data_IF_374883280377
#
_entry.id   IF_374883280377
#
_cell.length_a   1.000
_cell.length_b   1.000
_cell.length_c   1.000
_cell.angle_alpha   90.00
_cell.angle_beta   90.00
_cell.angle_gamma   90.00
#
_symmetry.space_group_name_H-M   'P 1'
#
loop_
_entity.id
_entity.type
_entity.pdbx_description
1 polymer ?
2 non-polymer ?
3 water ?
#
# COMPACT_ATOMS: atom_id res chain seq x y z
N UNK A 3 21.52 -0.41 2.26
CA UNK A 3 21.23 -0.05 0.85
C UNK A 3 20.03 -0.85 0.33
N UNK A 4 19.00 -0.12 -0.13
CA UNK A 4 17.79 -0.74 -0.67
C UNK A 4 18.07 -1.21 -2.09
N UNK A 5 17.54 -2.38 -2.47
CA UNK A 5 17.74 -2.90 -3.83
C UNK A 5 16.45 -3.30 -4.56
N UNK A 6 15.28 -2.89 -4.04
CA UNK A 6 14.01 -3.21 -4.69
C UNK A 6 12.78 -3.00 -3.82
N UNK A 7 11.62 -2.72 -4.44
CA UNK A 7 10.36 -2.51 -3.70
C UNK A 7 9.12 -2.85 -4.56
N UNK A 8 8.15 -3.57 -3.97
CA UNK A 8 6.93 -3.94 -4.70
C UNK A 8 5.66 -4.08 -3.86
N UNK A 9 4.48 -3.81 -4.46
CA UNK A 9 3.18 -3.93 -3.73
C UNK A 9 2.10 -4.61 -4.58
N UNK A 10 0.99 -5.02 -3.93
CA UNK A 10 -0.13 -5.66 -4.62
C UNK A 10 -1.46 -5.60 -3.84
N UNK A 11 -2.58 -5.47 -4.56
CA UNK A 11 -3.92 -5.44 -3.96
C UNK A 11 -4.85 -6.35 -4.80
N UNK A 12 -5.66 -7.17 -4.12
CA UNK A 12 -6.55 -8.12 -4.79
C UNK A 12 -7.94 -8.29 -4.15
N UNK A 13 -8.96 -8.48 -4.99
CA UNK A 13 -10.33 -8.70 -4.51
C UNK A 13 -10.57 -10.18 -4.16
N UNK A 14 -11.06 -10.44 -2.95
CA UNK A 14 -11.32 -11.81 -2.47
C UNK A 14 -12.30 -12.61 -3.32
N UNK A 15 -13.31 -11.95 -3.89
CA UNK A 15 -14.31 -12.64 -4.71
C UNK A 15 -13.68 -13.31 -5.93
N UNK A 16 -12.62 -12.70 -6.47
CA UNK A 16 -11.92 -13.24 -7.62
C UNK A 16 -11.20 -14.54 -7.28
N UNK A 17 -10.63 -14.63 -6.09
CA UNK A 17 -9.94 -15.85 -5.66
C UNK A 17 -10.96 -16.96 -5.35
N UNK A 18 -12.11 -16.59 -4.79
CA UNK A 18 -13.12 -17.59 -4.45
C UNK A 18 -13.72 -18.24 -5.71
N UNK A 19 -13.95 -17.44 -6.75
CA UNK A 19 -14.53 -17.96 -7.99
C UNK A 19 -13.57 -18.95 -8.66
N UNK A 20 -12.28 -18.65 -8.61
CA UNK A 20 -11.25 -19.50 -9.21
C UNK A 20 -11.22 -20.90 -8.59
N UNK A 21 -11.39 -20.98 -7.28
CA UNK A 21 -11.39 -22.24 -6.55
C UNK A 21 -12.65 -23.05 -6.85
N UNK A 22 -13.80 -22.37 -6.83
CA UNK A 22 -15.08 -23.02 -7.09
C UNK A 22 -15.09 -23.63 -8.49
N UNK A 23 -14.38 -22.98 -9.41
CA UNK A 23 -14.30 -23.41 -10.80
C UNK A 23 -13.73 -24.83 -10.97
N UNK A 24 -13.04 -25.34 -9.96
CA UNK A 24 -12.48 -26.68 -10.03
C UNK A 24 -11.55 -26.84 -11.24
N UNK A 25 -10.52 -26.00 -11.30
CA UNK A 25 -9.55 -26.01 -12.40
C UNK A 25 -8.11 -26.32 -11.97
N UNK A 26 -7.90 -26.53 -10.67
CA UNK A 26 -6.56 -26.83 -10.17
C UNK A 26 -5.77 -25.61 -9.75
N UNK A 27 -6.47 -24.52 -9.43
CA UNK A 27 -5.85 -23.26 -9.01
C UNK A 27 -4.93 -23.41 -7.79
N UNK A 28 -5.48 -23.90 -6.68
CA UNK A 28 -4.71 -24.04 -5.45
C UNK A 28 -3.43 -24.88 -5.63
N UNK A 29 -3.54 -25.98 -6.36
CA UNK A 29 -2.40 -26.86 -6.58
C UNK A 29 -1.28 -26.18 -7.37
N UNK A 30 -1.64 -25.20 -8.20
CA UNK A 30 -0.65 -24.48 -9.00
C UNK A 30 0.08 -23.36 -8.23
N UNK A 31 -0.65 -22.70 -7.34
CA UNK A 31 -0.11 -21.58 -6.56
C UNK A 31 0.65 -21.91 -5.27
N UNK A 32 0.26 -22.98 -4.60
CA UNK A 32 0.88 -23.37 -3.32
C UNK A 32 1.81 -24.59 -3.35
N UNK A 33 2.82 -24.59 -2.49
CA UNK A 33 3.75 -25.72 -2.39
C UNK A 33 3.08 -26.82 -1.57
N UNK A 34 3.80 -27.93 -1.36
CA UNK A 34 3.25 -29.03 -0.57
C UNK A 34 3.03 -28.58 0.88
N UNK A 35 4.05 -27.98 1.48
CA UNK A 35 3.97 -27.49 2.86
C UNK A 35 2.85 -26.45 3.05
N UNK A 36 2.75 -25.52 2.11
CA UNK A 36 1.71 -24.50 2.17
C UNK A 36 0.33 -25.17 2.09
N UNK A 37 0.24 -26.19 1.26
CA UNK A 37 -1.00 -26.93 1.06
C UNK A 37 -1.50 -27.59 2.34
N UNK A 38 -0.59 -28.10 3.15
CA UNK A 38 -0.95 -28.76 4.41
C UNK A 38 -1.71 -27.82 5.36
N UNK A 39 -1.34 -26.54 5.32
CA UNK A 39 -1.98 -25.53 6.16
C UNK A 39 -3.37 -25.18 5.63
N UNK A 40 -3.48 -25.08 4.31
CA UNK A 40 -4.72 -24.75 3.62
C UNK A 40 -5.87 -25.71 3.92
N UNK A 41 -5.56 -27.01 3.93
CA UNK A 41 -6.58 -28.03 4.18
C UNK A 41 -7.08 -28.13 5.62
N UNK A 42 -6.32 -27.60 6.58
CA UNK A 42 -6.72 -27.65 7.98
C UNK A 42 -7.66 -26.52 8.38
N UNK A 43 -7.82 -25.52 7.51
CA UNK A 43 -8.67 -24.37 7.80
C UNK A 43 -10.10 -24.53 7.27
N UNK A 44 -11.01 -23.66 7.73
CA UNK A 44 -12.40 -23.74 7.29
C UNK A 44 -12.96 -22.35 6.96
N UNK A 45 -13.99 -22.36 6.08
CA UNK A 45 -14.76 -21.15 5.83
C UNK A 45 -13.93 -20.03 5.20
N UNK A 46 -14.27 -18.79 5.59
CA UNK A 46 -13.59 -17.62 5.04
C UNK A 46 -12.10 -17.62 5.36
N UNK A 47 -11.66 -18.14 6.50
CA UNK A 47 -10.24 -18.13 6.83
C UNK A 47 -9.44 -18.96 5.83
N UNK A 48 -10.06 -20.01 5.29
CA UNK A 48 -9.42 -20.89 4.32
C UNK A 48 -9.12 -20.13 3.02
N UNK A 49 -10.07 -19.32 2.56
CA UNK A 49 -9.88 -18.54 1.32
C UNK A 49 -8.86 -17.40 1.53
N UNK A 50 -8.87 -16.77 2.70
CA UNK A 50 -7.93 -15.68 3.00
C UNK A 50 -6.48 -16.14 3.04
N UNK A 51 -6.24 -17.39 3.45
CA UNK A 51 -4.88 -17.91 3.49
C UNK A 51 -4.30 -18.04 2.07
N UNK A 52 -5.10 -18.58 1.15
CA UNK A 52 -4.69 -18.75 -0.25
C UNK A 52 -4.45 -17.38 -0.88
N UNK A 53 -5.41 -16.47 -0.70
CA UNK A 53 -5.30 -15.11 -1.25
C UNK A 53 -4.03 -14.40 -0.77
N UNK A 54 -3.73 -14.50 0.52
CA UNK A 54 -2.53 -13.85 1.05
C UNK A 54 -1.23 -14.35 0.44
N UNK A 55 -1.11 -15.67 0.27
CA UNK A 55 0.10 -16.24 -0.31
C UNK A 55 0.25 -15.81 -1.78
N UNK A 56 -0.87 -15.66 -2.48
CA UNK A 56 -0.83 -15.23 -3.88
C UNK A 56 -0.35 -13.77 -4.01
N UNK A 57 -0.87 -12.91 -3.14
CA UNK A 57 -0.53 -11.48 -3.14
C UNK A 57 0.95 -11.25 -2.77
N UNK A 58 1.47 -11.99 -1.80
CA UNK A 58 2.87 -11.83 -1.39
C UNK A 58 3.87 -12.23 -2.49
N UNK A 59 3.56 -13.31 -3.20
CA UNK A 59 4.42 -13.80 -4.28
C UNK A 59 4.47 -12.82 -5.46
N UNK A 60 3.34 -12.22 -5.79
CA UNK A 60 3.30 -11.24 -6.87
C UNK A 60 4.07 -9.97 -6.48
N UNK A 61 3.99 -9.61 -5.20
CA UNK A 61 4.69 -8.43 -4.70
C UNK A 61 6.22 -8.60 -4.74
N UNK A 62 6.70 -9.80 -4.43
CA UNK A 62 8.13 -10.08 -4.45
C UNK A 62 8.67 -10.00 -5.89
N UNK A 63 7.90 -10.51 -6.85
CA UNK A 63 8.33 -10.48 -8.24
C UNK A 63 8.48 -9.05 -8.78
N UNK A 64 7.62 -8.13 -8.32
CA UNK A 64 7.72 -6.73 -8.77
C UNK A 64 8.95 -6.06 -8.15
N UNK A 65 9.28 -6.47 -6.92
CA UNK A 65 10.45 -5.92 -6.23
C UNK A 65 11.73 -6.32 -6.98
N UNK A 66 11.69 -7.47 -7.65
CA UNK A 66 12.85 -7.94 -8.41
C UNK A 66 12.83 -7.30 -9.82
N UNK A 67 11.67 -6.77 -10.20
CA UNK A 67 11.50 -6.12 -11.48
C UNK A 67 11.34 -7.05 -12.67
N UNK A 68 10.90 -8.29 -12.41
CA UNK A 68 10.76 -9.28 -13.47
C UNK A 68 9.33 -9.78 -13.73
N UNK A 69 8.46 -9.67 -12.74
CA UNK A 69 7.10 -10.13 -12.91
C UNK A 69 7.06 -11.65 -12.75
N UNK A 70 5.88 -12.20 -12.45
CA UNK A 70 5.78 -13.63 -12.27
C UNK A 70 5.14 -14.35 -13.46
N UNK A 71 5.91 -15.23 -14.07
CA UNK A 71 5.61 -16.04 -15.23
C UNK A 71 6.90 -16.53 -15.89
N UNK A 72 7.89 -15.61 -15.90
CA UNK A 72 9.25 -16.00 -16.18
C UNK A 72 9.77 -16.88 -15.04
N UNK A 73 8.99 -16.83 -13.95
CA UNK A 73 9.30 -17.64 -12.78
C UNK A 73 8.00 -18.08 -12.10
N UNK A 74 7.76 -19.39 -11.95
CA UNK A 74 6.51 -19.85 -11.38
C UNK A 74 6.36 -19.65 -9.88
N UNK A 75 5.15 -19.89 -9.39
CA UNK A 75 4.86 -19.75 -7.96
C UNK A 75 5.56 -20.84 -7.14
N UNK A 76 5.89 -21.97 -7.76
CA UNK A 76 6.53 -23.08 -7.05
C UNK A 76 7.96 -22.79 -6.62
N UNK A 77 8.50 -21.65 -7.03
CA UNK A 77 9.87 -21.28 -6.68
C UNK A 77 9.94 -20.42 -5.41
N UNK A 78 8.78 -20.05 -4.87
CA UNK A 78 8.70 -19.22 -3.67
C UNK A 78 7.85 -19.91 -2.59
N UNK A 79 8.12 -19.61 -1.31
CA UNK A 79 7.36 -20.20 -0.20
C UNK A 79 7.27 -19.28 1.01
N UNK A 80 6.07 -19.15 1.59
CA UNK A 80 5.82 -18.29 2.76
C UNK A 80 5.22 -19.06 3.97
N UNK A 81 5.95 -19.15 5.08
CA UNK A 81 5.49 -19.84 6.30
C UNK A 81 5.36 -18.82 7.45
N UNK A 82 5.12 -19.29 8.68
CA UNK A 82 4.99 -18.41 9.84
C UNK A 82 6.08 -18.70 10.89
N UNK A 83 6.79 -17.67 11.35
CA UNK A 83 7.87 -17.85 12.34
C UNK A 83 7.42 -18.09 13.77
N UNK A 84 8.37 -18.20 14.69
CA UNK A 84 8.03 -18.48 16.08
C UNK A 84 7.27 -17.37 16.83
N UNK A 85 7.02 -16.25 16.16
CA UNK A 85 6.26 -15.15 16.75
C UNK A 85 4.91 -15.07 16.03
N UNK A 86 4.72 -15.94 15.04
CA UNK A 86 3.48 -15.98 14.29
C UNK A 86 3.38 -15.09 13.06
N UNK A 87 4.47 -14.46 12.65
CA UNK A 87 4.44 -13.57 11.47
C UNK A 87 4.91 -14.26 10.17
N UNK A 88 4.27 -13.92 9.04
CA UNK A 88 4.63 -14.51 7.74
C UNK A 88 6.03 -14.10 7.26
N UNK A 89 6.76 -15.03 6.63
CA UNK A 89 8.12 -14.75 6.14
C UNK A 89 8.50 -15.70 4.99
N UNK A 90 9.44 -15.26 4.13
CA UNK A 90 9.87 -16.10 3.00
C UNK A 90 10.89 -17.18 3.40
N UNK A 91 10.46 -18.44 3.35
CA UNK A 91 11.33 -19.57 3.68
C UNK A 91 12.12 -20.05 2.45
N UNK A 92 11.65 -19.67 1.26
CA UNK A 92 12.33 -20.01 0.00
C UNK A 92 12.22 -18.83 -0.97
N UNK A 93 13.34 -18.43 -1.57
CA UNK A 93 13.38 -17.33 -2.55
C UNK A 93 14.79 -17.18 -3.12
N UNK A 94 14.91 -16.70 -4.38
CA UNK A 94 16.22 -16.51 -5.03
C UNK A 94 16.87 -15.14 -4.75
N UNK A 95 17.20 -14.89 -3.48
CA UNK A 95 17.80 -13.69 -2.91
C UNK A 95 18.58 -14.01 -1.63
N UNK A 96 19.70 -13.28 -1.45
CA UNK A 96 20.60 -13.62 -0.35
C UNK A 96 20.60 -12.58 0.76
N UNK A 97 19.90 -11.46 0.50
CA UNK A 97 19.89 -10.39 1.51
C UNK A 97 18.68 -10.50 2.45
N UNK A 98 18.38 -9.36 3.09
CA UNK A 98 17.22 -9.32 3.98
C UNK A 98 15.94 -9.01 3.19
N UNK A 99 14.85 -9.71 3.50
CA UNK A 99 13.56 -9.51 2.86
C UNK A 99 12.50 -9.07 3.90
N UNK A 100 12.01 -7.84 3.80
CA UNK A 100 10.99 -7.31 4.73
C UNK A 100 9.59 -7.46 4.09
N UNK A 101 8.69 -8.21 4.75
CA UNK A 101 7.32 -8.47 4.26
C UNK A 101 6.19 -8.18 5.25
N UNK A 102 5.06 -7.66 4.74
CA UNK A 102 3.87 -7.38 5.57
C UNK A 102 2.56 -7.64 4.79
N UNK A 103 1.56 -8.25 5.44
CA UNK A 103 0.26 -8.59 4.82
C UNK A 103 -0.93 -8.12 5.69
N UNK A 104 -2.03 -7.67 5.06
CA UNK A 104 -3.24 -7.22 5.80
C UNK A 104 -4.55 -7.45 5.01
N UNK A 105 -5.69 -7.56 5.70
CA UNK A 105 -6.97 -7.80 4.99
C UNK A 105 -8.26 -7.38 5.71
N UNK A 106 -9.34 -7.26 4.94
CA UNK A 106 -10.67 -6.94 5.45
C UNK A 106 -11.59 -8.05 4.93
N UNK A 107 -12.91 -7.86 4.97
CA UNK A 107 -13.80 -8.91 4.47
C UNK A 107 -13.95 -8.87 2.94
N UNK A 108 -13.34 -7.87 2.30
CA UNK A 108 -13.45 -7.75 0.85
C UNK A 108 -12.14 -7.71 0.06
N UNK A 109 -11.05 -7.21 0.67
CA UNK A 109 -9.74 -7.12 0.00
C UNK A 109 -8.54 -7.63 0.82
N UNK A 110 -7.42 -7.83 0.14
CA UNK A 110 -6.14 -8.24 0.76
C UNK A 110 -5.02 -7.40 0.11
N UNK A 111 -4.02 -7.00 0.90
CA UNK A 111 -2.88 -6.20 0.42
C UNK A 111 -1.52 -6.72 0.93
N UNK A 112 -0.44 -6.46 0.18
CA UNK A 112 0.91 -6.89 0.57
C UNK A 112 2.01 -5.92 0.10
N UNK A 113 3.11 -5.86 0.86
CA UNK A 113 4.25 -4.97 0.56
C UNK A 113 5.62 -5.62 0.84
N UNK A 114 6.59 -5.45 -0.06
CA UNK A 114 7.95 -6.04 0.10
C UNK A 114 9.10 -5.03 -0.16
N UNK A 115 10.16 -5.11 0.65
CA UNK A 115 11.35 -4.24 0.51
C UNK A 115 12.60 -5.12 0.60
N UNK A 116 13.51 -4.99 -0.36
CA UNK A 116 14.75 -5.77 -0.41
C UNK A 116 15.94 -4.93 0.05
N UNK A 117 16.82 -5.51 0.87
CA UNK A 117 17.98 -4.79 1.40
C UNK A 117 19.22 -5.66 1.60
N UNK A 118 20.38 -5.04 1.45
CA UNK A 118 21.63 -5.75 1.68
C UNK A 118 22.63 -4.82 2.35
N UNK A 119 23.21 -5.29 3.45
CA UNK A 119 24.18 -4.53 4.22
C UNK A 119 25.53 -5.24 4.18
N UNK B 3 20.52 5.71 3.53
CA UNK B 3 19.81 6.73 4.36
C UNK B 3 18.51 7.15 3.68
N UNK B 4 17.38 6.78 4.28
CA UNK B 4 16.06 7.11 3.74
C UNK B 4 15.77 8.60 3.96
N UNK B 5 15.09 9.23 3.01
CA UNK B 5 14.76 10.65 3.15
C UNK B 5 13.28 11.00 2.85
N UNK B 6 12.43 9.98 2.68
CA UNK B 6 11.01 10.23 2.42
C UNK B 6 10.17 9.01 2.06
N UNK B 7 8.86 9.05 2.33
CA UNK B 7 7.96 7.91 2.03
C UNK B 7 6.49 8.35 1.82
N UNK B 8 5.86 7.88 0.74
CA UNK B 8 4.47 8.23 0.47
C UNK B 8 3.63 7.24 -0.33
N UNK B 9 2.32 7.19 -0.05
CA UNK B 9 1.38 6.30 -0.74
C UNK B 9 0.10 7.04 -1.18
N UNK B 10 -0.62 6.50 -2.17
CA UNK B 10 -1.86 7.11 -2.66
C UNK B 10 -2.85 6.12 -3.30
N UNK B 11 -4.14 6.41 -3.19
CA UNK B 11 -5.20 5.58 -3.78
C UNK B 11 -6.15 6.49 -4.58
N UNK B 12 -6.54 6.06 -5.77
CA UNK B 12 -7.45 6.85 -6.61
C UNK B 12 -8.62 6.04 -7.17
N UNK B 13 -9.77 6.68 -7.33
CA UNK B 13 -10.97 6.03 -7.86
C UNK B 13 -11.03 6.21 -9.37
N UNK B 14 -11.16 5.10 -10.11
CA UNK B 14 -11.24 5.18 -11.57
C UNK B 14 -12.36 6.12 -12.02
N UNK B 15 -13.51 6.00 -11.37
CA UNK B 15 -14.68 6.81 -11.70
C UNK B 15 -14.40 8.31 -11.66
N UNK B 16 -13.60 8.74 -10.68
CA UNK B 16 -13.27 10.15 -10.54
C UNK B 16 -12.44 10.67 -11.71
N UNK B 17 -11.51 9.85 -12.18
CA UNK B 17 -10.68 10.24 -13.31
C UNK B 17 -11.58 10.34 -14.55
N UNK B 18 -12.47 9.37 -14.70
CA UNK B 18 -13.38 9.34 -15.85
C UNK B 18 -14.24 10.60 -15.95
N UNK B 19 -14.79 11.04 -14.82
CA UNK B 19 -15.61 12.24 -14.79
C UNK B 19 -14.79 13.44 -15.24
N UNK B 20 -13.58 13.56 -14.71
CA UNK B 20 -12.69 14.67 -15.06
C UNK B 20 -12.47 14.72 -16.56
N UNK B 21 -12.37 13.55 -17.19
CA UNK B 21 -12.17 13.45 -18.63
C UNK B 21 -13.46 13.82 -19.37
N UNK B 22 -14.58 13.29 -18.89
CA UNK B 22 -15.88 13.55 -19.49
C UNK B 22 -16.17 15.06 -19.54
N UNK B 23 -15.55 15.79 -18.62
CA UNK B 23 -15.74 17.25 -18.54
C UNK B 23 -15.22 17.91 -19.82
N UNK B 24 -14.26 17.25 -20.48
CA UNK B 24 -13.67 17.75 -21.72
C UNK B 24 -12.74 18.95 -21.50
N UNK B 25 -12.74 19.47 -20.28
CA UNK B 25 -11.92 20.61 -19.91
C UNK B 25 -10.55 20.67 -20.58
N UNK B 26 -9.85 19.52 -20.58
CA UNK B 26 -8.51 19.45 -21.16
C UNK B 26 -7.61 18.85 -20.09
N UNK B 27 -8.20 17.92 -19.36
CA UNK B 27 -7.55 17.21 -18.26
C UNK B 27 -6.23 16.51 -18.63
N UNK B 28 -6.31 15.56 -19.55
CA UNK B 28 -5.13 14.81 -19.99
C UNK B 28 -3.95 15.68 -20.39
N UNK B 29 -4.22 16.78 -21.08
CA UNK B 29 -3.17 17.68 -21.53
C UNK B 29 -2.38 18.37 -20.41
N UNK B 30 -3.05 18.67 -19.29
CA UNK B 30 -2.38 19.33 -18.19
C UNK B 30 -1.66 18.35 -17.26
N UNK B 31 -2.12 17.10 -17.22
CA UNK B 31 -1.54 16.08 -16.36
C UNK B 31 -0.37 15.28 -16.96
N UNK B 32 -0.38 15.08 -18.27
CA UNK B 32 0.67 14.28 -18.95
C UNK B 32 1.69 15.08 -19.78
N UNK B 33 2.94 14.61 -19.83
CA UNK B 33 3.98 15.27 -20.61
C UNK B 33 3.83 14.86 -22.09
N UNK B 34 4.64 15.44 -22.96
CA UNK B 34 4.57 15.13 -24.40
C UNK B 34 4.76 13.63 -24.66
N UNK B 35 5.78 13.04 -24.05
CA UNK B 35 6.07 11.62 -24.23
C UNK B 35 5.00 10.70 -23.61
N UNK B 36 4.49 11.06 -22.44
CA UNK B 36 3.44 10.27 -21.79
C UNK B 36 2.16 10.30 -22.66
N UNK B 37 1.88 11.46 -23.23
CA UNK B 37 0.69 11.64 -24.08
C UNK B 37 0.77 10.79 -25.35
N UNK B 38 1.96 10.73 -25.95
CA UNK B 38 2.14 9.94 -27.16
C UNK B 38 1.85 8.45 -26.90
N UNK B 39 2.11 7.98 -25.68
CA UNK B 39 1.84 6.61 -25.31
C UNK B 39 0.34 6.42 -25.08
N UNK B 40 -0.28 7.42 -24.46
CA UNK B 40 -1.71 7.44 -24.15
C UNK B 40 -2.59 7.31 -25.40
N UNK B 41 -2.20 8.00 -26.48
CA UNK B 41 -2.97 7.98 -27.72
C UNK B 41 -2.87 6.68 -28.51
N UNK B 42 -1.92 5.81 -28.15
CA UNK B 42 -1.76 4.54 -28.84
C UNK B 42 -2.54 3.40 -28.17
N UNK B 43 -3.23 3.73 -27.09
CA UNK B 43 -4.04 2.75 -26.34
C UNK B 43 -5.53 3.06 -26.52
N UNK B 44 -6.38 2.11 -26.12
CA UNK B 44 -7.82 2.29 -26.23
C UNK B 44 -8.59 1.60 -25.11
N UNK B 45 -9.88 1.92 -25.01
CA UNK B 45 -10.73 1.31 -24.00
C UNK B 45 -10.29 1.49 -22.57
N UNK B 46 -10.66 0.50 -21.74
CA UNK B 46 -10.34 0.51 -20.32
C UNK B 46 -8.85 0.69 -20.08
N UNK B 47 -8.04 0.05 -20.92
CA UNK B 47 -6.60 0.12 -20.81
C UNK B 47 -6.11 1.58 -20.85
N UNK B 48 -6.81 2.40 -21.63
CA UNK B 48 -6.46 3.81 -21.77
C UNK B 48 -6.73 4.60 -20.48
N UNK B 49 -7.88 4.36 -19.85
CA UNK B 49 -8.25 5.05 -18.61
C UNK B 49 -7.36 4.60 -17.44
N UNK B 50 -6.86 3.38 -17.52
CA UNK B 50 -6.00 2.83 -16.47
C UNK B 50 -4.62 3.46 -16.48
N UNK B 51 -4.11 3.78 -17.68
CA UNK B 51 -2.79 4.39 -17.81
C UNK B 51 -2.79 5.78 -17.18
N UNK B 52 -3.78 6.61 -17.55
CA UNK B 52 -3.90 7.96 -17.02
C UNK B 52 -4.04 7.97 -15.48
N UNK B 53 -4.92 7.13 -14.95
CA UNK B 53 -5.13 7.06 -13.49
C UNK B 53 -3.85 6.66 -12.74
N UNK B 54 -3.09 5.71 -13.31
CA UNK B 54 -1.85 5.29 -12.69
C UNK B 54 -0.77 6.35 -12.63
N UNK B 55 -0.69 7.18 -13.67
CA UNK B 55 0.31 8.24 -13.70
C UNK B 55 -0.03 9.32 -12.66
N UNK B 56 -1.33 9.57 -12.45
CA UNK B 56 -1.81 10.54 -11.48
C UNK B 56 -1.47 10.08 -10.05
N UNK B 57 -1.73 8.81 -9.78
CA UNK B 57 -1.47 8.20 -8.46
C UNK B 57 0.03 8.21 -8.13
N UNK B 58 0.87 7.91 -9.12
CA UNK B 58 2.32 7.89 -8.93
C UNK B 58 2.90 9.28 -8.64
N UNK B 59 2.43 10.29 -9.40
CA UNK B 59 2.92 11.65 -9.20
C UNK B 59 2.52 12.21 -7.82
N UNK B 60 1.35 11.81 -7.32
CA UNK B 60 0.90 12.27 -6.01
C UNK B 60 1.67 11.60 -4.87
N UNK B 61 2.02 10.32 -5.04
CA UNK B 61 2.78 9.60 -4.01
C UNK B 61 4.18 10.21 -3.85
N UNK B 62 4.78 10.64 -4.96
CA UNK B 62 6.11 11.28 -4.90
C UNK B 62 6.03 12.64 -4.21
N UNK B 63 4.98 13.41 -4.52
CA UNK B 63 4.80 14.73 -3.90
C UNK B 63 4.66 14.61 -2.38
N UNK B 64 3.91 13.60 -1.92
CA UNK B 64 3.71 13.38 -0.49
C UNK B 64 4.99 12.88 0.19
N UNK B 65 5.82 12.15 -0.56
CA UNK B 65 7.08 11.64 -0.01
C UNK B 65 8.04 12.80 0.25
N UNK B 66 7.89 13.89 -0.52
CA UNK B 66 8.74 15.06 -0.35
C UNK B 66 8.16 16.02 0.68
N UNK B 67 6.92 15.77 1.09
CA UNK B 67 6.25 16.60 2.09
C UNK B 67 5.29 17.67 1.57
N UNK B 68 4.83 17.53 0.33
CA UNK B 68 3.91 18.50 -0.27
C UNK B 68 2.78 17.85 -1.09
N UNK B 69 2.28 18.55 -2.10
CA UNK B 69 1.22 18.03 -2.95
C UNK B 69 1.45 18.30 -4.42
N UNK B 70 0.85 17.50 -5.29
CA UNK B 70 1.01 17.65 -6.74
C UNK B 70 0.45 18.94 -7.31
N UNK B 71 -0.54 19.52 -6.63
CA UNK B 71 -1.14 20.77 -7.09
C UNK B 71 -0.18 21.94 -6.91
N UNK B 72 0.82 21.74 -6.05
CA UNK B 72 1.82 22.77 -5.78
C UNK B 72 3.13 22.51 -6.52
N UNK B 73 3.48 21.24 -6.66
CA UNK B 73 4.72 20.86 -7.34
C UNK B 73 4.67 20.99 -8.87
N UNK B 74 3.50 20.74 -9.46
CA UNK B 74 3.35 20.85 -10.90
C UNK B 74 3.49 19.53 -11.64
N UNK B 75 2.45 19.15 -12.41
CA UNK B 75 2.45 17.90 -13.16
C UNK B 75 3.49 17.77 -14.28
N UNK B 76 3.82 18.88 -14.94
CA UNK B 76 4.79 18.85 -16.05
C UNK B 76 6.24 18.67 -15.60
N UNK B 77 6.48 18.70 -14.30
CA UNK B 77 7.84 18.54 -13.76
C UNK B 77 8.22 17.11 -13.43
N UNK B 78 7.28 16.18 -13.61
CA UNK B 78 7.50 14.76 -13.32
C UNK B 78 7.11 13.91 -14.53
N UNK B 79 7.83 12.81 -14.76
CA UNK B 79 7.53 11.92 -15.89
C UNK B 79 7.76 10.44 -15.51
N UNK B 80 6.79 9.58 -15.85
CA UNK B 80 6.86 8.14 -15.55
C UNK B 80 6.70 7.27 -16.80
N UNK B 81 7.71 6.45 -17.11
CA UNK B 81 7.68 5.57 -18.28
C UNK B 81 7.80 4.09 -17.87
N UNK B 82 7.68 3.19 -18.85
CA UNK B 82 7.81 1.75 -18.60
C UNK B 82 9.04 1.21 -19.33
N UNK B 83 9.88 0.43 -18.64
CA UNK B 83 11.08 -0.09 -19.33
C UNK B 83 10.76 -1.30 -20.20
N UNK B 84 11.75 -1.82 -20.91
CA UNK B 84 11.51 -2.96 -21.82
C UNK B 84 10.98 -4.24 -21.17
N UNK B 85 10.97 -4.29 -19.84
CA UNK B 85 10.45 -5.46 -19.14
C UNK B 85 9.04 -5.16 -18.60
N UNK B 86 8.66 -3.89 -18.62
CA UNK B 86 7.34 -3.51 -18.16
C UNK B 86 7.29 -2.84 -16.80
N UNK B 87 8.43 -2.70 -16.13
CA UNK B 87 8.45 -2.07 -14.81
C UNK B 87 8.41 -0.54 -14.94
N UNK B 88 7.59 0.13 -14.11
CA UNK B 88 7.45 1.59 -14.12
C UNK B 88 8.58 2.28 -13.36
N UNK B 89 9.04 3.45 -13.85
CA UNK B 89 10.12 4.21 -13.21
C UNK B 89 10.08 5.71 -13.59
N UNK B 90 10.68 6.57 -12.77
CA UNK B 90 10.71 8.02 -13.04
C UNK B 90 11.89 8.42 -13.94
N UNK B 91 11.60 8.96 -15.13
CA UNK B 91 12.65 9.39 -16.05
C UNK B 91 13.06 10.85 -15.82
N UNK B 92 12.19 11.62 -15.16
CA UNK B 92 12.43 13.02 -14.86
C UNK B 92 11.83 13.41 -13.50
N UNK B 93 12.62 14.08 -12.66
CA UNK B 93 12.15 14.50 -11.34
C UNK B 93 13.15 15.47 -10.69
N UNK B 94 12.68 16.32 -9.75
CA UNK B 94 13.59 17.25 -9.09
C UNK B 94 14.18 16.62 -7.82
N UNK B 95 15.07 15.64 -8.01
CA UNK B 95 15.71 14.89 -6.93
C UNK B 95 17.00 14.20 -7.39
N UNK B 96 17.98 14.16 -6.47
CA UNK B 96 19.31 13.73 -6.87
C UNK B 96 19.58 12.25 -6.56
N UNK B 97 18.78 11.70 -5.64
CA UNK B 97 19.06 10.34 -5.16
C UNK B 97 18.33 9.26 -5.97
N UNK B 98 18.12 8.12 -5.29
CA UNK B 98 17.43 7.00 -5.93
C UNK B 98 15.94 7.00 -5.60
N UNK B 99 15.08 6.68 -6.55
CA UNK B 99 13.62 6.66 -6.35
C UNK B 99 13.04 5.26 -6.62
N UNK B 100 12.49 4.62 -5.59
CA UNK B 100 11.90 3.28 -5.74
C UNK B 100 10.36 3.36 -5.80
N UNK B 101 9.77 2.92 -6.93
CA UNK B 101 8.31 2.97 -7.17
C UNK B 101 7.60 1.66 -7.58
N UNK B 102 6.34 1.48 -7.15
CA UNK B 102 5.51 0.31 -7.52
C UNK B 102 4.01 0.70 -7.66
N UNK B 103 3.32 0.10 -8.63
CA UNK B 103 1.88 0.37 -8.93
C UNK B 103 1.04 -0.95 -9.01
N UNK B 104 -0.23 -0.91 -8.57
CA UNK B 104 -1.12 -2.09 -8.64
C UNK B 104 -2.59 -1.66 -8.78
N UNK B 105 -3.42 -2.47 -9.43
CA UNK B 105 -4.84 -2.09 -9.58
C UNK B 105 -5.88 -3.20 -9.50
N UNK B 106 -7.14 -2.79 -9.36
CA UNK B 106 -8.29 -3.71 -9.32
C UNK B 106 -9.27 -3.19 -10.37
N UNK B 107 -10.49 -3.71 -10.37
CA UNK B 107 -11.47 -3.23 -11.31
C UNK B 107 -11.94 -1.81 -10.98
N UNK B 108 -11.78 -1.42 -9.71
CA UNK B 108 -12.37 -0.16 -9.29
C UNK B 108 -11.34 0.87 -8.80
N UNK B 109 -10.20 0.39 -8.28
CA UNK B 109 -9.22 1.34 -7.74
C UNK B 109 -7.82 1.13 -8.31
N UNK B 110 -6.92 2.07 -7.99
CA UNK B 110 -5.49 1.97 -8.34
C UNK B 110 -4.67 2.54 -7.18
N UNK B 111 -3.52 1.93 -6.87
CA UNK B 111 -2.69 2.41 -5.77
C UNK B 111 -1.19 2.44 -6.14
N UNK B 112 -0.42 3.29 -5.45
CA UNK B 112 1.02 3.43 -5.72
C UNK B 112 1.82 3.73 -4.43
N UNK B 113 3.09 3.33 -4.39
CA UNK B 113 3.97 3.54 -3.22
C UNK B 113 5.39 3.99 -3.66
N UNK B 114 5.95 5.00 -2.96
CA UNK B 114 7.29 5.56 -3.26
C UNK B 114 8.23 5.69 -2.02
N UNK B 115 9.51 5.34 -2.20
CA UNK B 115 10.53 5.46 -1.12
C UNK B 115 11.75 6.21 -1.70
N UNK B 116 12.21 7.25 -1.01
CA UNK B 116 13.36 8.07 -1.47
C UNK B 116 14.64 7.73 -0.68
N UNK B 117 15.77 7.63 -1.38
CA UNK B 117 17.05 7.27 -0.76
C UNK B 117 18.23 8.14 -1.22
N UNK B 118 19.06 8.54 -0.26
CA UNK B 118 20.22 9.38 -0.53
C UNK B 118 21.51 8.81 0.10
N UNK C 3 20.20 1.66 8.73
CA UNK C 3 19.68 0.30 8.40
C UNK C 3 18.23 0.17 8.86
N UNK C 4 17.42 -0.56 8.09
CA UNK C 4 16.02 -0.77 8.43
C UNK C 4 15.88 -1.73 9.60
N UNK C 5 14.92 -1.48 10.50
CA UNK C 5 14.70 -2.37 11.65
C UNK C 5 13.27 -2.90 11.78
N UNK C 6 12.38 -2.55 10.85
CA UNK C 6 11.00 -3.02 10.88
C UNK C 6 10.11 -2.40 9.81
N UNK C 7 9.03 -3.09 9.43
CA UNK C 7 8.07 -2.60 8.41
C UNK C 7 6.64 -3.19 8.56
N UNK C 8 5.62 -2.33 8.47
CA UNK C 8 4.24 -2.80 8.60
C UNK C 8 3.18 -1.97 7.89
N UNK C 9 2.07 -2.61 7.50
CA UNK C 9 0.97 -1.94 6.81
C UNK C 9 -0.40 -2.41 7.37
N UNK C 10 -1.47 -1.67 7.04
CA UNK C 10 -2.84 -2.00 7.49
C UNK C 10 -3.92 -1.42 6.57
N UNK C 11 -5.06 -2.10 6.50
CA UNK C 11 -6.23 -1.64 5.72
C UNK C 11 -7.46 -1.91 6.59
N UNK C 12 -8.40 -0.95 6.64
CA UNK C 12 -9.60 -1.06 7.48
C UNK C 12 -10.88 -0.47 6.86
N UNK C 13 -11.99 -1.19 6.98
CA UNK C 13 -13.30 -0.74 6.46
C UNK C 13 -13.93 0.28 7.41
N UNK C 14 -14.46 1.37 6.88
CA UNK C 14 -15.10 2.40 7.71
C UNK C 14 -16.31 1.83 8.46
N UNK C 15 -16.95 0.81 7.89
CA UNK C 15 -18.11 0.20 8.51
C UNK C 15 -17.80 -0.38 9.89
N UNK C 16 -16.59 -0.92 10.05
CA UNK C 16 -16.17 -1.51 11.32
C UNK C 16 -16.03 -0.44 12.41
N UNK C 17 -15.53 0.73 12.03
CA UNK C 17 -15.35 1.83 12.98
C UNK C 17 -16.72 2.44 13.34
N UNK C 18 -17.60 2.51 12.37
CA UNK C 18 -18.94 3.08 12.57
C UNK C 18 -19.79 2.26 13.53
N UNK C 19 -19.67 0.94 13.47
CA UNK C 19 -20.46 0.09 14.36
C UNK C 19 -19.89 0.16 15.77
N UNK C 20 -18.56 0.27 15.86
CA UNK C 20 -17.88 0.34 17.15
C UNK C 20 -18.23 1.60 17.96
N UNK C 21 -18.50 2.70 17.27
CA UNK C 21 -18.85 3.95 17.94
C UNK C 21 -20.16 3.82 18.72
N UNK C 22 -21.17 3.25 18.07
CA UNK C 22 -22.48 3.06 18.68
C UNK C 22 -22.47 2.11 19.88
N UNK C 23 -22.06 0.86 19.65
CA UNK C 23 -22.00 -0.15 20.69
C UNK C 23 -21.42 0.40 21.99
N UNK C 24 -20.09 0.52 22.05
CA UNK C 24 -19.43 1.07 23.23
C UNK C 24 -19.06 2.52 22.96
N UNK C 25 -19.97 3.42 23.32
CA UNK C 25 -19.77 4.86 23.10
C UNK C 25 -18.61 5.48 23.87
N UNK C 26 -17.61 4.66 24.19
CA UNK C 26 -16.44 5.14 24.89
C UNK C 26 -15.20 4.77 24.08
N UNK C 27 -15.47 4.17 22.92
CA UNK C 27 -14.44 3.71 21.99
C UNK C 27 -13.37 4.76 21.71
N UNK C 28 -13.81 5.97 21.36
CA UNK C 28 -12.90 7.07 21.04
C UNK C 28 -11.97 7.45 22.19
N UNK C 29 -12.53 7.58 23.39
CA UNK C 29 -11.74 7.95 24.55
C UNK C 29 -10.60 6.98 24.83
N UNK C 30 -10.75 5.73 24.41
CA UNK C 30 -9.72 4.73 24.63
C UNK C 30 -8.71 4.63 23.49
N UNK C 31 -9.06 5.15 22.33
CA UNK C 31 -8.18 5.10 21.16
C UNK C 31 -7.37 6.39 20.94
N UNK C 32 -7.91 7.52 21.36
CA UNK C 32 -7.25 8.81 21.16
C UNK C 32 -6.72 9.49 22.43
N UNK C 33 -5.63 10.24 22.27
CA UNK C 33 -5.04 10.97 23.39
C UNK C 33 -5.85 12.26 23.57
N UNK C 34 -5.54 13.03 24.60
CA UNK C 34 -6.24 14.27 24.87
C UNK C 34 -6.18 15.25 23.71
N UNK C 35 -4.99 15.49 23.16
CA UNK C 35 -4.87 16.44 22.05
C UNK C 35 -5.54 15.93 20.78
N UNK C 36 -5.47 14.63 20.52
CA UNK C 36 -6.10 14.05 19.34
C UNK C 36 -7.62 14.21 19.47
N UNK C 37 -8.09 14.02 20.70
CA UNK C 37 -9.51 14.12 21.03
C UNK C 37 -10.07 15.50 20.68
N UNK C 38 -9.31 16.55 21.02
CA UNK C 38 -9.73 17.92 20.74
C UNK C 38 -10.05 18.12 19.27
N UNK C 39 -9.25 17.50 18.40
CA UNK C 39 -9.44 17.61 16.95
C UNK C 39 -10.71 16.87 16.52
N UNK C 40 -10.92 15.69 17.09
CA UNK C 40 -12.07 14.85 16.78
C UNK C 40 -13.41 15.58 16.95
N UNK C 41 -13.61 16.18 18.12
CA UNK C 41 -14.86 16.89 18.41
C UNK C 41 -15.10 18.14 17.56
N UNK C 42 -14.03 18.70 17.02
CA UNK C 42 -14.14 19.91 16.20
C UNK C 42 -14.62 19.63 14.78
N UNK C 43 -14.56 18.36 14.38
CA UNK C 43 -15.00 17.96 13.04
C UNK C 43 -16.41 17.40 13.07
N UNK C 44 -17.02 17.26 11.88
CA UNK C 44 -18.38 16.74 11.78
C UNK C 44 -18.59 15.90 10.51
N UNK C 45 -19.62 15.07 10.53
CA UNK C 45 -19.94 14.23 9.39
C UNK C 45 -18.92 13.17 9.05
N UNK C 46 -18.80 12.87 7.76
CA UNK C 46 -17.86 11.87 7.27
C UNK C 46 -16.43 12.23 7.69
N UNK C 47 -16.13 13.53 7.67
CA UNK C 47 -14.81 14.02 8.06
C UNK C 47 -14.39 13.55 9.45
N UNK C 48 -15.33 13.62 10.40
CA UNK C 48 -15.05 13.21 11.77
C UNK C 48 -14.76 11.71 11.86
N UNK C 49 -15.48 10.90 11.09
CA UNK C 49 -15.28 9.46 11.10
C UNK C 49 -13.98 9.06 10.39
N UNK C 50 -13.65 9.76 9.31
CA UNK C 50 -12.43 9.48 8.57
C UNK C 50 -11.16 9.77 9.38
N UNK C 51 -11.23 10.70 10.32
CA UNK C 51 -10.07 11.05 11.16
C UNK C 51 -9.81 9.95 12.19
N UNK C 52 -10.88 9.51 12.85
CA UNK C 52 -10.76 8.46 13.86
C UNK C 52 -10.24 7.17 13.22
N UNK C 53 -10.74 6.86 12.03
CA UNK C 53 -10.35 5.66 11.30
C UNK C 53 -8.87 5.68 10.90
N UNK C 54 -8.39 6.83 10.47
CA UNK C 54 -6.99 6.97 10.07
C UNK C 54 -6.01 6.86 11.22
N UNK C 55 -6.39 7.35 12.40
CA UNK C 55 -5.53 7.28 13.57
C UNK C 55 -5.41 5.83 14.08
N UNK C 56 -6.49 5.08 13.94
CA UNK C 56 -6.51 3.67 14.36
C UNK C 56 -5.61 2.83 13.45
N UNK C 57 -5.72 3.06 12.15
CA UNK C 57 -4.95 2.30 11.16
C UNK C 57 -3.44 2.59 11.26
N UNK C 58 -3.08 3.83 11.54
CA UNK C 58 -1.67 4.21 11.67
C UNK C 58 -1.02 3.55 12.90
N UNK C 59 -1.74 3.50 14.00
CA UNK C 59 -1.19 2.90 15.22
C UNK C 59 -1.03 1.38 15.08
N UNK C 60 -1.93 0.75 14.32
CA UNK C 60 -1.88 -0.69 14.08
C UNK C 60 -0.68 -1.06 13.20
N UNK C 61 -0.39 -0.23 12.19
CA UNK C 61 0.73 -0.47 11.28
C UNK C 61 2.05 -0.40 12.07
N UNK C 62 2.16 0.58 12.96
CA UNK C 62 3.34 0.75 13.79
C UNK C 62 3.53 -0.45 14.73
N UNK C 63 2.43 -0.92 15.31
CA UNK C 63 2.49 -2.06 16.23
C UNK C 63 3.00 -3.32 15.53
N UNK C 64 2.54 -3.53 14.30
CA UNK C 64 2.99 -4.69 13.52
C UNK C 64 4.46 -4.54 13.14
N UNK C 65 4.90 -3.32 12.88
CA UNK C 65 6.29 -3.08 12.49
C UNK C 65 7.27 -3.37 13.61
N UNK C 66 6.84 -3.17 14.85
CA UNK C 66 7.71 -3.41 16.00
C UNK C 66 7.65 -4.86 16.45
N UNK C 67 6.63 -5.58 15.99
CA UNK C 67 6.49 -6.97 16.36
C UNK C 67 5.94 -7.13 17.76
N UNK C 68 4.70 -6.67 17.96
CA UNK C 68 4.06 -6.76 19.26
C UNK C 68 2.54 -6.60 19.15
N UNK C 69 1.82 -7.19 20.10
CA UNK C 69 0.37 -7.11 20.09
C UNK C 69 -0.22 -6.89 21.47
N UNK C 74 -1.03 -0.87 24.04
CA UNK C 74 -1.05 0.46 24.64
C UNK C 74 -1.16 1.55 23.57
N UNK C 75 -2.40 1.97 23.30
CA UNK C 75 -2.60 3.03 22.32
C UNK C 75 -2.42 4.42 22.93
N UNK C 76 -2.39 4.51 24.26
CA UNK C 76 -2.28 5.80 24.93
C UNK C 76 -0.89 6.41 24.91
N UNK C 77 0.13 5.62 24.61
CA UNK C 77 1.48 6.16 24.54
C UNK C 77 1.94 6.30 23.09
N UNK C 78 0.96 6.55 22.21
CA UNK C 78 1.19 6.75 20.78
C UNK C 78 0.33 7.97 20.37
N UNK C 79 0.92 8.89 19.60
CA UNK C 79 0.19 10.08 19.15
C UNK C 79 0.59 10.53 17.73
N UNK C 80 -0.43 10.85 16.92
CA UNK C 80 -0.26 11.28 15.53
C UNK C 80 -0.90 12.67 15.27
N UNK C 81 -0.07 13.65 14.93
CA UNK C 81 -0.53 15.02 14.64
C UNK C 81 -0.25 15.41 13.19
N UNK C 82 -0.66 16.62 12.80
CA UNK C 82 -0.44 17.15 11.44
C UNK C 82 0.41 18.44 11.50
N UNK C 83 1.45 18.51 10.66
CA UNK C 83 2.28 19.71 10.65
C UNK C 83 1.60 20.83 9.86
N UNK C 84 2.23 22.00 9.80
CA UNK C 84 1.62 23.13 9.11
C UNK C 84 1.35 22.95 7.62
N UNK C 85 2.07 22.03 6.97
CA UNK C 85 1.83 21.78 5.54
C UNK C 85 0.71 20.76 5.38
N UNK C 86 0.38 20.07 6.47
CA UNK C 86 -0.70 19.09 6.44
C UNK C 86 -0.34 17.62 6.55
N UNK C 87 0.95 17.31 6.59
CA UNK C 87 1.39 15.91 6.68
C UNK C 87 1.28 15.31 8.09
N UNK C 88 0.96 14.01 8.19
CA UNK C 88 0.83 13.32 9.48
C UNK C 88 2.20 12.81 9.95
N UNK C 89 2.44 12.87 11.26
CA UNK C 89 3.70 12.40 11.83
C UNK C 89 3.51 11.95 13.29
N UNK C 90 4.35 11.03 13.75
CA UNK C 90 4.28 10.55 15.15
C UNK C 90 5.00 11.50 16.12
N UNK C 91 4.25 12.11 17.03
CA UNK C 91 4.86 13.04 18.00
C UNK C 91 5.23 12.32 19.31
N UNK C 92 4.75 11.08 19.48
CA UNK C 92 5.04 10.29 20.68
C UNK C 92 5.01 8.78 20.40
N UNK C 93 6.11 8.09 20.72
CA UNK C 93 6.22 6.63 20.51
C UNK C 93 7.41 6.02 21.28
N UNK C 94 7.30 4.73 21.65
CA UNK C 94 8.35 3.99 22.38
C UNK C 94 9.48 3.47 21.47
N UNK C 95 10.14 4.38 20.77
CA UNK C 95 11.22 4.05 19.85
C UNK C 95 12.05 5.32 19.71
N UNK C 96 13.37 5.20 19.78
CA UNK C 96 14.22 6.40 19.68
C UNK C 96 14.89 6.65 18.31
N UNK C 97 14.45 5.91 17.29
CA UNK C 97 15.01 6.10 15.96
C UNK C 97 14.09 6.97 15.12
N UNK C 98 14.17 6.88 13.78
CA UNK C 98 13.32 7.70 12.92
C UNK C 98 12.14 6.89 12.37
N UNK C 99 10.98 7.54 12.26
CA UNK C 99 9.74 6.90 11.80
C UNK C 99 9.16 7.53 10.52
N UNK C 100 9.03 6.74 9.44
CA UNK C 100 8.48 7.24 8.18
C UNK C 100 7.04 6.70 7.97
N UNK C 101 6.06 7.61 8.03
CA UNK C 101 4.62 7.28 7.90
C UNK C 101 3.83 7.97 6.77
N UNK C 102 2.81 7.27 6.24
CA UNK C 102 1.92 7.82 5.20
C UNK C 102 0.51 7.19 5.30
N UNK C 103 -0.52 7.99 4.98
CA UNK C 103 -1.93 7.56 5.06
C UNK C 103 -2.76 8.02 3.84
N UNK C 104 -3.72 7.21 3.40
CA UNK C 104 -4.58 7.58 2.26
C UNK C 104 -5.97 6.93 2.38
N UNK C 105 -6.97 7.48 1.71
CA UNK C 105 -8.32 6.90 1.81
C UNK C 105 -9.26 7.07 0.61
N UNK C 106 -10.41 6.41 0.73
CA UNK C 106 -11.48 6.43 -0.27
C UNK C 106 -12.79 6.52 0.54
N UNK C 107 -13.94 6.47 -0.14
CA UNK C 107 -15.20 6.57 0.59
C UNK C 107 -15.62 5.28 1.30
N UNK C 108 -14.84 4.21 1.13
CA UNK C 108 -15.19 2.95 1.77
C UNK C 108 -14.16 2.39 2.75
N UNK C 109 -12.90 2.80 2.64
CA UNK C 109 -11.87 2.31 3.55
C UNK C 109 -10.62 3.21 3.58
N UNK C 110 -9.69 2.90 4.49
CA UNK C 110 -8.43 3.66 4.66
C UNK C 110 -7.22 2.71 4.69
N UNK C 111 -6.03 3.21 4.33
CA UNK C 111 -4.78 2.40 4.35
C UNK C 111 -3.61 3.22 4.95
N UNK C 112 -2.63 2.53 5.54
CA UNK C 112 -1.44 3.19 6.14
C UNK C 112 -0.18 2.30 6.03
N UNK C 113 0.99 2.94 5.94
CA UNK C 113 2.30 2.26 5.80
C UNK C 113 3.39 2.89 6.69
N UNK C 114 4.19 2.05 7.38
CA UNK C 114 5.25 2.51 8.30
C UNK C 114 6.61 1.81 8.14
N UNK C 115 7.71 2.57 8.15
CA UNK C 115 9.07 2.00 8.05
C UNK C 115 9.96 2.53 9.20
N UNK C 116 10.61 1.63 9.94
CA UNK C 116 11.49 2.03 11.06
C UNK C 116 12.99 1.96 10.69
N UNK C 117 13.74 3.00 11.06
CA UNK C 117 15.17 3.08 10.72
C UNK C 117 16.10 3.53 11.85
N UNK C 118 17.30 2.93 11.90
CA UNK C 118 18.32 3.29 12.88
C UNK C 118 19.61 3.56 12.13
N UNK C 119 20.06 4.82 12.16
CA UNK C 119 21.28 5.22 11.48
C UNK C 119 22.52 4.95 12.33
X LIG D 1 0.96 -0.01 -15.61
X LIG D 1 -0.25 0.98 -15.60
X LIG D 1 2.28 0.79 -15.43
X LIG D 1 1.00 -0.79 -16.96
X LIG D 1 -1.57 -5.42 -11.33
X LIG D 1 -1.28 -6.64 -12.25
X LIG D 1 -3.09 -5.20 -11.22
X LIG D 1 -0.97 -5.66 -9.92
X LIG D 1 -0.89 -4.09 -11.89
X LIG D 1 -0.09 -4.05 -13.14
X LIG D 1 1.13 -3.09 -12.97
X LIG D 1 2.29 -3.87 -12.66
X LIG D 1 1.50 -2.29 -14.23
X LIG D 1 0.77 -1.00 -14.38
X LIG D 1 2.99 -2.02 -14.01
X LIG D 1 3.20 -0.77 -13.32
X LIG D 1 3.47 -3.20 -13.15
X LIG D 1 4.52 -4.07 -13.72
X LIG D 1 4.40 -4.70 -14.93
X LIG D 1 5.53 -5.43 -15.19
X LIG D 1 6.37 -5.25 -14.12
X LIG D 1 7.62 -5.68 -13.77
X LIG D 1 8.33 -6.50 -14.58
X LIG D 1 8.19 -5.31 -12.60
X LIG D 1 7.56 -4.48 -11.72
X LIG D 1 6.33 -4.01 -11.98
X LIG D 1 5.74 -4.38 -13.18
X LIG E 1 -5.51 13.17 7.44
X LIG E 1 -6.61 12.36 8.19
X LIG E 1 -4.20 13.14 8.29
X LIG E 1 -5.98 14.64 7.23
X LIG E 1 -6.17 11.39 0.36
X LIG E 1 -7.10 12.64 0.25
X LIG E 1 -6.94 10.08 0.09
X LIG E 1 -4.96 11.54 -0.62
X LIG E 1 -5.50 11.30 1.78
X LIG E 1 -5.70 12.29 2.85
X LIG E 1 -4.41 12.34 3.69
X LIG E 1 -3.34 12.96 2.96
X LIG E 1 -4.53 13.17 4.95
X LIG E 1 -5.25 12.48 6.05
X LIG E 1 -3.05 13.38 5.30
X LIG E 1 -2.56 12.31 6.11
X LIG E 1 -2.34 13.40 3.91
X LIG E 1 -1.58 14.64 3.57
X LIG E 1 -2.19 15.88 3.50
X LIG E 1 -1.25 16.83 3.17
X LIG E 1 -0.05 16.19 3.01
X LIG E 1 1.24 16.57 2.68
X LIG E 1 1.54 17.86 2.44
X LIG E 1 2.25 15.66 2.61
X LIG E 1 2.02 14.33 2.85
X LIG E 1 0.80 13.87 3.18
X LIG E 1 -0.23 14.79 3.26
#
# INVERSE_FOLDING_TARGET
MRMIVGHGIDIEELASIESAVTRHEGFAKRVLTALEMERFTSLKGRRQIEYLAGRWSAKEAFSKAMGTGISKLGFQDLEVLNNERGAPYFSQAPFSGKIWLSISHTDQFVTASVILEENHES
MRMIVGHGIDIEELASIESAVTRHEGFAKRVLTALEMERFTSLKGRRQIEYLAGRWSAKEAFSKAMGTGISKLGFQDLEVLNNERGAPYFSQAPFSGKIWLSISHTDQFVTASVILEENHES
MRMIVGHGIDIEELASIESAVTRHEGFAKRVLTALEMERFTSLKGRRQIEYLAGRWSAKEAFSKAMGTGISKLGFQDLEVLNNERGAPYFSQAPFSGKIWLSISHTDQFVTASVILEENHES
A3P P1 O1P O2P O3P P2 O4P O5P O6P O5' C5' C4' O4' C3' O3' C2' O2' C1' N9 C8 N7 C5 C6 N6 N1 C2 N3 C4
A3P P1 O1P O2P O3P P2 O4P O5P O6P O5' C5' C4' O4' C3' O3' C2' O2' C1' N9 C8 N7 C5 C6 N6 N1 C2 N3 C4
#
